data_IF_667709692358
#
_entry.id   IF_667709692358
#
_cell.length_a   1.000
_cell.length_b   1.000
_cell.length_c   1.000
_cell.angle_alpha   90.00
_cell.angle_beta   90.00
_cell.angle_gamma   90.00
#
_symmetry.space_group_name_H-M   'P 1'
#
loop_
_entity.id
_entity.type
_entity.pdbx_description
1 polymer ?
#
# COMPACT_ATOMS: atom_id res chain seq x y z
N UNK A 1 -28.78 -14.96 5.23
CA UNK A 1 -29.36 -13.54 4.70
C UNK A 1 -28.08 -12.66 4.75
N UNK A 2 -27.85 -12.03 6.11
CA UNK A 2 -27.16 -10.64 5.63
C UNK A 2 -25.83 -11.12 5.21
N UNK A 3 -25.44 -11.57 5.90
CA UNK A 3 -23.45 -12.73 5.54
C UNK A 3 -23.64 -13.12 3.99
N UNK A 4 -24.61 -13.94 3.58
CA UNK A 4 -24.97 -14.02 1.77
C UNK A 4 -25.30 -12.76 1.18
N UNK A 5 -25.91 -11.91 1.89
CA UNK A 5 -26.16 -10.65 0.42
C UNK A 5 -24.97 -9.67 0.72
N UNK A 6 -23.81 -9.65 1.88
CA UNK A 6 -22.49 -8.70 2.09
C UNK A 6 -21.91 -9.91 0.97
N UNK A 7 -21.93 -11.42 0.86
CA UNK A 7 -21.07 -11.37 0.15
C UNK A 7 -21.18 -11.80 -1.56
N UNK A 8 -22.16 -11.11 -2.18
CA UNK A 8 -23.09 -10.90 -3.32
C UNK A 8 -22.58 -9.73 -3.67
N UNK A 9 -22.29 -8.39 -2.76
CA UNK A 9 -22.22 -7.33 -3.14
C UNK A 9 -20.76 -6.62 -3.11
N UNK A 10 -19.67 -8.01 -2.49
CA UNK A 10 -18.34 -7.55 -2.09
C UNK A 10 -17.61 -7.97 -2.86
N UNK A 11 -16.13 -7.29 -3.23
CA UNK A 11 -15.33 -8.30 -4.40
C UNK A 11 -14.65 -9.55 -3.79
N UNK A 12 -14.36 -9.96 -4.95
CA UNK A 12 -14.17 -11.67 -4.05
C UNK A 12 -12.57 -11.50 -3.41
N UNK A 13 -12.27 -12.43 -2.76
CA UNK A 13 -11.68 -12.25 -1.89
C UNK A 13 -9.73 -12.15 -2.86
N UNK A 14 -9.59 -12.27 -4.06
CA UNK A 14 -8.51 -11.72 -5.08
C UNK A 14 -8.80 -10.73 -5.34
N UNK A 15 -9.68 -10.02 -5.63
CA UNK A 15 -9.36 -8.45 -6.00
C UNK A 15 -9.91 -7.43 -4.17
N UNK A 16 -9.51 -8.40 -3.20
CA UNK A 16 -9.44 -7.64 -2.25
C UNK A 16 -8.30 -7.93 -1.86
N UNK A 17 -7.45 -8.76 -2.13
CA UNK A 17 -5.95 -8.39 -1.67
C UNK A 17 -5.18 -7.56 -2.51
N UNK A 18 -5.39 -7.66 -3.85
CA UNK A 18 -5.18 -6.50 -4.58
C UNK A 18 -5.41 -5.51 -4.02
N UNK A 19 -6.59 -4.59 -3.97
CA UNK A 19 -7.16 -3.84 -3.09
C UNK A 19 -6.51 -2.91 -2.06
N UNK A 20 -6.07 -4.55 -1.03
CA UNK A 20 -5.36 -3.93 0.33
C UNK A 20 -4.07 -3.65 -0.11
N UNK A 21 -3.39 -4.09 -0.81
CA UNK A 21 -2.00 -4.11 -1.27
C UNK A 21 -2.22 -2.58 -2.10
N UNK A 22 -2.49 -2.18 -3.00
CA UNK A 22 -2.89 -0.90 -3.15
C UNK A 22 -3.48 0.06 -2.31
N UNK A 23 -4.21 0.16 -1.72
CA UNK A 23 -4.46 0.91 0.12
C UNK A 23 -3.22 1.53 0.75
N UNK A 24 -2.04 0.51 -0.02
CA UNK A 24 -1.05 0.88 1.22
C UNK A 24 0.08 2.06 0.43
N UNK A 25 -0.22 2.15 -0.62
CA UNK A 25 0.28 2.73 -1.52
C UNK A 25 -0.12 4.19 -1.85
N UNK A 26 -1.42 3.76 -2.38
CA UNK A 26 -2.36 4.87 -2.88
C UNK A 26 -3.67 5.05 -2.02
N UNK A 27 -4.02 6.39 -1.96
CA UNK A 27 -6.04 6.63 -1.27
C UNK A 27 -7.08 6.17 -2.39
N UNK A 28 -7.33 4.72 -1.86
CA UNK A 28 -8.18 4.52 -2.86
C UNK A 28 -9.40 5.29 -2.72
N UNK A 29 -10.85 5.34 -3.77
CA UNK A 29 -12.09 5.94 -3.42
C UNK A 29 -12.69 5.13 -2.23
N UNK A 30 -13.52 6.13 -2.07
CA UNK A 30 -14.48 6.07 -0.48
C UNK A 30 -15.53 5.10 -0.55
N UNK A 31 -16.02 4.93 -1.50
CA UNK A 31 -16.94 3.57 -2.14
C UNK A 31 -15.78 2.48 -1.97
N UNK A 32 -15.23 1.96 -2.82
CA UNK A 32 -13.86 0.80 -2.57
C UNK A 32 -13.73 0.75 -1.04
N UNK A 33 -13.50 1.85 -0.01
CA UNK A 33 -12.84 1.42 1.42
C UNK A 33 -14.10 1.04 2.19
N UNK A 34 -15.45 1.38 1.69
CA UNK A 34 -17.12 0.88 1.92
C UNK A 34 -16.83 -0.42 1.81
N UNK A 35 -16.55 -1.06 0.30
CA UNK A 35 -16.67 -2.28 0.37
C UNK A 35 -15.72 -3.28 0.78
N UNK A 36 -14.56 -2.93 0.65
CA UNK A 36 -13.44 -3.24 1.41
C UNK A 36 -13.68 -3.69 3.34
N UNK A 37 -14.59 -2.54 3.60
CA UNK A 37 -14.80 -2.93 5.10
C UNK A 37 -16.11 -3.67 5.31
N UNK A 38 -16.77 -3.95 4.12
CA UNK A 38 -17.98 -4.98 4.81
C UNK A 38 -17.02 -6.04 4.24
N UNK A 39 -16.70 -6.36 3.31
CA UNK A 39 -15.80 -7.47 2.90
C UNK A 39 -15.12 -8.15 4.38
N UNK A 40 -14.36 -7.03 5.16
CA UNK A 40 -13.23 -7.55 6.03
C UNK A 40 -14.43 -8.05 6.98
N UNK A 41 -15.37 -7.44 7.19
CA UNK A 41 -16.62 -8.02 8.46
C UNK A 41 -17.03 -9.86 8.46
N UNK A 42 -17.37 -9.77 7.28
CA UNK A 42 -17.23 -11.30 6.79
C UNK A 42 -16.27 -12.64 6.46
N UNK A 43 -14.96 -12.41 6.22
CA UNK A 43 -13.81 -12.99 5.96
C UNK A 43 -13.08 -12.60 6.75
N UNK A 44 -12.24 -13.98 7.81
CA UNK A 44 -11.57 -13.45 8.32
C UNK A 44 -10.08 -13.73 7.69
N UNK A 45 -10.21 -14.51 7.02
CA UNK A 45 -9.09 -14.52 5.91
C UNK A 45 -8.32 -13.01 5.12
N UNK A 46 -9.28 -12.73 5.10
CA UNK A 46 -8.68 -10.99 4.19
C UNK A 46 -8.75 -10.38 5.64
N UNK A 47 -9.57 -10.20 6.62
CA UNK A 47 -8.86 -9.74 7.43
C UNK A 47 -7.53 -9.67 8.18
N UNK A 48 -6.89 -10.73 8.69
CA UNK A 48 -5.89 -11.56 8.91
C UNK A 48 -4.91 -10.59 8.05
N UNK A 49 -5.51 -11.45 6.43
CA UNK A 49 -4.03 -10.38 5.74
C UNK A 49 -4.03 -9.35 5.64
N UNK A 50 -5.19 -8.42 6.23
CA UNK A 50 -4.57 -6.84 5.84
C UNK A 50 -3.88 -6.62 7.65
N UNK A 51 -4.31 -7.23 8.78
CA UNK A 51 -3.26 -7.30 9.79
C UNK A 51 -1.54 -7.72 9.48
N UNK A 52 -1.40 -9.00 8.54
CA UNK A 52 0.09 -9.18 8.19
C UNK A 52 0.41 -7.69 7.30
N UNK A 53 -0.28 -7.53 6.42
CA UNK A 53 0.61 -6.45 5.71
C UNK A 53 0.98 -4.92 6.64
N UNK A 54 -0.27 -4.46 7.55
CA UNK A 54 -0.03 -3.54 8.36
C UNK A 54 1.76 -3.80 9.45
N UNK A 55 1.57 -5.18 10.20
CA UNK A 55 2.95 -5.29 10.66
C UNK A 55 4.29 -5.49 9.82
N UNK A 56 3.76 -6.10 8.61
CA UNK A 56 5.07 -5.75 7.61
C UNK A 56 5.38 -4.36 7.38
N UNK A 57 4.70 -3.44 7.08
CA UNK A 57 4.23 -2.14 6.93
C UNK A 57 5.45 -1.10 8.14
N UNK A 58 4.90 -1.37 9.85
CA UNK A 58 5.78 -0.64 10.27
C UNK A 58 6.66 -1.74 10.78
N UNK A 59 7.39 -2.53 10.37
CA UNK A 59 8.23 -3.29 10.46
C UNK A 59 9.65 -2.63 9.70
N UNK A 60 8.98 -2.32 8.31
CA UNK A 60 9.70 -1.66 7.15
C UNK A 60 9.74 -0.14 7.39
N UNK A 61 8.88 0.40 8.07
CA UNK A 61 8.97 1.85 8.77
C UNK A 61 9.98 2.34 9.71
N UNK A 62 9.70 1.45 10.89
CA UNK A 62 10.64 1.39 11.79
C UNK A 62 12.26 0.98 10.94
N UNK A 63 12.95 0.20 10.30
CA UNK A 63 14.07 -0.29 9.87
C UNK A 63 14.63 0.86 9.14
N UNK A 64 13.63 1.46 8.29
CA UNK A 64 13.82 2.69 7.45
C UNK A 64 14.04 4.06 8.67
N UNK A 65 13.28 4.02 9.59
CA UNK A 65 13.82 5.20 10.85
C UNK A 65 14.72 4.65 11.27
N UNK A 66 15.32 3.88 11.37
CA UNK A 66 16.43 3.40 11.86
C UNK A 66 18.02 4.09 11.24
N UNK A 67 17.97 3.35 10.03
CA UNK A 67 18.55 4.23 8.50
C UNK A 67 18.17 5.33 8.52
N UNK A 68 17.61 6.17 8.52
CA UNK A 68 16.86 7.34 8.24
C UNK A 68 17.57 8.22 10.11
N UNK A 69 18.33 7.62 11.21
CA UNK A 69 18.73 8.02 12.11
C UNK A 69 20.47 7.94 11.58
N UNK A 70 20.78 7.34 10.18
CA UNK A 70 21.97 7.61 9.62
C UNK A 70 21.44 9.02 8.39
N UNK A 71 21.91 10.29 9.14
CA UNK A 71 21.91 11.67 8.18
C UNK A 71 20.78 10.81 6.73
N UNK A 72 20.21 11.89 6.82
CA UNK A 72 18.93 12.28 5.57
C UNK A 72 19.00 11.36 4.06
N UNK A 73 18.97 10.69 3.99
CA UNK A 73 19.01 10.14 2.33
C UNK A 73 18.92 10.95 1.22
N UNK A 74 20.00 11.42 1.05
CA UNK A 74 20.14 12.48 -0.09
C UNK A 74 21.08 11.32 -0.90
N UNK A 75 21.30 11.72 -2.18
CA UNK A 75 21.65 11.11 -3.20
C UNK A 75 23.16 12.07 -3.12
N UNK A 76 23.98 11.02 -3.52
CA UNK A 76 25.45 12.35 -3.62
C UNK A 76 25.09 13.33 -4.49
N UNK A 77 26.04 14.43 -4.45
CA UNK A 77 26.09 15.21 -5.43
C UNK A 77 26.05 14.60 -7.00
N UNK A 78 26.72 13.75 -6.86
CA UNK A 78 26.96 13.56 -8.05
C UNK A 78 26.22 12.72 -8.53
N UNK A 79 25.18 11.53 -8.16
CA UNK A 79 24.16 10.96 -8.03
C UNK A 79 23.17 12.30 -8.79
N UNK A 80 23.18 13.02 -8.13
CA UNK A 80 22.05 13.85 -8.42
C UNK A 80 22.39 14.48 -9.58
N UNK A 81 23.49 14.95 -9.86
CA UNK A 81 23.88 15.57 -11.14
C UNK A 81 23.74 14.78 -12.51
N UNK A 82 24.24 13.24 -12.49
CA UNK A 82 24.00 12.71 -13.39
C UNK A 82 22.19 12.20 -13.70
N UNK A 83 21.74 11.79 -12.63
CA UNK A 83 19.56 12.24 -13.10
C UNK A 83 19.31 13.41 -13.64
N UNK A 84 19.67 14.70 -13.08
CA UNK A 84 19.38 15.95 -13.68
C UNK A 84 19.88 15.90 -14.99
N UNK A 85 20.80 15.71 -15.89
CA UNK A 85 21.23 15.75 -16.58
C UNK A 85 20.57 14.38 -17.86
N UNK A 86 20.38 13.41 -17.58
CA UNK A 86 19.77 12.61 -18.39
C UNK A 86 18.43 12.79 -18.04
N UNK A 87 17.59 13.23 -17.65
CA UNK A 87 16.44 14.06 -17.64
C UNK A 87 16.53 14.93 -18.56
N UNK A 88 17.19 16.16 -18.81
CA UNK A 88 16.97 16.78 -19.74
C UNK A 88 17.48 16.27 -21.20
N UNK A 89 17.87 15.27 -21.16
CA UNK A 89 18.45 14.70 -22.58
C UNK A 89 17.00 14.02 -23.11
N UNK A 90 16.19 13.47 -22.13
CA UNK A 90 14.97 13.21 -22.75
C UNK A 90 13.96 13.78 -22.83
N UNK A 91 14.04 15.18 -22.51
CA UNK A 91 13.12 15.90 -22.71
C UNK A 91 13.18 16.94 -24.01
N UNK A 92 14.69 16.68 -24.62
CA UNK A 92 14.73 17.73 -26.27
C UNK A 92 14.63 15.95 -27.11
#
# INVERSE_FOLDING_TARGET
MLTEFLARITPRCTDVTGLLSESMDRMLPVSTRIKLRLHLMICEGCAQYRRQLLVLRDAMRRSASEAHAQEGAQLSSTAKARLKEALRARRD
#
